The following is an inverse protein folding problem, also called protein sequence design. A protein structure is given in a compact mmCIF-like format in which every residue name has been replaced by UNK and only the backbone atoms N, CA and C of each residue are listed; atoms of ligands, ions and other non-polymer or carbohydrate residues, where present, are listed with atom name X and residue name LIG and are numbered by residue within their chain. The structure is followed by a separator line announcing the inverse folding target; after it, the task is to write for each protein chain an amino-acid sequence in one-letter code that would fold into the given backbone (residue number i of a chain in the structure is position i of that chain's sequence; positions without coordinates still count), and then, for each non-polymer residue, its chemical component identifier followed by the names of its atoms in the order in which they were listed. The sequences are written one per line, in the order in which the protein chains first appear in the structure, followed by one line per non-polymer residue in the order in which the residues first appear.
data_IF_666529301202
#
_entry.id   IF_666529301202
#
_cell.length_a   1.000
_cell.length_b   1.000
_cell.length_c   1.000
_cell.angle_alpha   90.00
_cell.angle_beta   90.00
_cell.angle_gamma   90.00
#
_symmetry.space_group_name_H-M   'P 1'
#
loop_
_entity.id
_entity.type
_entity.pdbx_description
1 polymer ?
#
# COMPACT_ATOMS: atom_id res chain seq x y z
N UNK A 1 -0.13 -5.67 -6.53
CA UNK A 1 -0.32 -7.39 -7.48
C UNK A 1 -1.24 -8.01 -5.95
N UNK A 2 -0.51 -8.23 -4.62
CA UNK A 2 -1.32 -9.12 -3.86
C UNK A 2 -2.64 -8.82 -3.29
N UNK A 3 -2.48 -7.10 -3.40
CA UNK A 3 -4.04 -6.77 -2.80
C UNK A 3 -5.11 -7.12 -3.72
N UNK A 4 -4.64 -7.05 -5.14
CA UNK A 4 -5.87 -7.34 -5.70
C UNK A 4 -6.22 -9.06 -5.72
N UNK A 5 -5.39 -9.56 -5.64
CA UNK A 5 -5.80 -11.10 -5.01
C UNK A 5 -6.30 -11.40 -4.21
N UNK A 6 -6.23 -10.70 -2.65
CA UNK A 6 -6.67 -10.93 -1.53
C UNK A 6 -8.51 -10.42 -1.56
N UNK A 7 -8.48 -9.35 -2.49
CA UNK A 7 -9.98 -8.65 -2.81
C UNK A 7 -11.29 -9.44 -3.46
N UNK A 8 -10.31 -10.39 -4.88
CA UNK A 8 -11.09 -11.06 -5.42
C UNK A 8 -11.06 -12.25 -5.14
N UNK A 9 -12.41 -12.77 -4.76
CA UNK A 9 -13.58 -14.02 -4.09
C UNK A 9 -12.94 -14.81 -5.06
N UNK A 10 -12.98 -14.73 -6.27
CA UNK A 10 -12.40 -15.59 -6.87
C UNK A 10 -10.54 -16.15 -6.52
N UNK A 11 -10.08 -15.27 -6.26
CA UNK A 11 -8.73 -16.19 -6.53
C UNK A 11 -8.01 -15.70 -4.50
N UNK A 12 -8.56 -15.60 -3.72
CA UNK A 12 -8.49 -15.09 -2.36
C UNK A 12 -8.91 -16.52 -1.41
N UNK A 13 -9.31 -17.77 -2.31
CA UNK A 13 -9.34 -18.77 -1.54
C UNK A 13 -10.66 -19.08 -0.69
N UNK A 14 -11.76 -18.46 -0.66
CA UNK A 14 -12.75 -18.57 0.02
C UNK A 14 -13.13 -17.50 0.99
N UNK A 15 -12.39 -16.76 1.02
CA UNK A 15 -12.72 -14.59 1.89
C UNK A 15 -13.67 -14.38 0.78
N UNK A 16 -14.78 -13.21 1.74
CA UNK A 16 -15.87 -12.42 1.21
C UNK A 16 -14.95 -11.54 -0.09
N UNK A 17 -15.82 -11.43 -0.95
CA UNK A 17 -15.28 -10.02 -1.97
C UNK A 17 -15.19 -8.90 -1.23
N UNK A 18 -13.76 -8.14 -1.68
CA UNK A 18 -13.55 -6.97 -1.20
C UNK A 18 -13.02 -6.50 0.68
N UNK A 19 -13.62 -8.27 0.93
CA UNK A 19 -13.31 -8.59 2.49
C UNK A 19 -14.32 -7.82 3.62
N UNK A 20 -15.02 -7.51 2.90
CA UNK A 20 -17.04 -7.09 3.15
C UNK A 20 -16.76 -8.26 4.68
N UNK A 21 -17.30 -7.80 5.68
CA UNK A 21 -17.50 -8.41 6.65
C UNK A 21 -18.80 -9.39 6.51
N UNK A 22 -18.53 -10.88 6.98
CA UNK A 22 -20.14 -11.51 6.70
C UNK A 22 -20.91 -10.67 7.45
N UNK A 23 -21.07 -10.16 8.11
CA UNK A 23 -22.63 -9.26 9.17
C UNK A 23 -22.81 -8.14 7.96
N UNK A 24 -22.00 -7.77 7.29
CA UNK A 24 -22.52 -6.20 6.69
C UNK A 24 -23.24 -6.76 5.58
N UNK A 25 -23.80 -6.34 4.68
CA UNK A 25 -24.76 -6.36 3.47
C UNK A 25 -23.85 -6.13 2.35
N UNK A 26 -23.28 -6.73 1.70
CA UNK A 26 -22.66 -6.79 0.34
C UNK A 26 -23.77 -5.96 -0.39
N UNK A 27 -22.84 -4.74 -1.34
CA UNK A 27 -23.48 -3.85 -2.47
C UNK A 27 -23.83 -3.12 -1.33
N UNK A 28 -24.49 -2.71 0.10
CA UNK A 28 -24.40 -1.65 0.70
C UNK A 28 -22.97 -1.64 0.81
N UNK A 29 -21.83 -2.21 1.74
CA UNK A 29 -20.58 -1.83 1.97
C UNK A 29 -20.22 -2.25 0.87
N UNK A 30 -18.80 -1.62 0.71
CA UNK A 30 -17.66 -1.45 -0.33
C UNK A 30 -16.54 -2.55 0.23
N UNK A 31 -16.08 -2.70 1.49
CA UNK A 31 -15.01 -2.84 2.10
C UNK A 31 -14.25 -2.00 1.83
N UNK A 32 -13.07 -3.07 1.25
CA UNK A 32 -11.48 -2.65 1.15
C UNK A 32 -11.58 -2.24 -0.68
N UNK A 33 -12.62 -2.12 -1.27
CA UNK A 33 -12.76 -2.10 -2.88
C UNK A 33 -11.96 -0.58 -3.27
N UNK A 34 -12.22 0.51 -2.52
CA UNK A 34 -11.83 1.63 -2.63
C UNK A 34 -10.23 1.84 -2.65
N UNK A 35 -9.58 1.26 -1.85
CA UNK A 35 -8.55 1.53 -1.00
C UNK A 35 -7.47 0.25 -2.73
N UNK A 36 -8.22 -0.52 -2.80
CA UNK A 36 -7.20 -0.72 -4.21
C UNK A 36 -7.02 0.39 -5.16
N UNK A 37 -7.90 0.78 -5.74
CA UNK A 37 -7.59 1.98 -6.40
C UNK A 37 -6.71 2.94 -6.53
N UNK A 38 -6.45 3.66 -4.95
CA UNK A 38 -5.45 4.10 -4.63
C UNK A 38 -4.29 3.09 -5.02
N UNK A 39 -3.84 2.28 -4.44
CA UNK A 39 -2.79 1.14 -4.51
C UNK A 39 -2.44 1.14 -5.89
N UNK A 40 -3.62 1.09 -6.89
CA UNK A 40 -2.93 0.91 -8.27
C UNK A 40 -2.68 2.07 -9.16
N UNK A 41 -3.34 3.25 -8.53
CA UNK A 41 -3.04 4.87 -8.80
C UNK A 41 -1.52 4.98 -8.35
N UNK A 42 -1.02 4.62 -7.14
CA UNK A 42 0.28 4.73 -7.05
C UNK A 42 1.08 3.98 -7.60
N UNK A 43 0.87 2.70 -7.50
CA UNK A 43 1.62 1.83 -8.46
C UNK A 43 2.09 2.23 -9.94
N UNK A 44 1.11 3.08 -10.69
CA UNK A 44 0.93 3.53 -11.59
C UNK A 44 1.58 4.34 -12.19
N UNK A 45 1.68 5.52 -11.25
CA UNK A 45 2.89 6.94 -11.29
C UNK A 45 4.23 6.19 -10.77
N UNK A 46 3.98 5.16 -10.25
CA UNK A 46 5.79 4.42 -9.77
C UNK A 46 6.75 4.18 -10.98
N UNK A 47 5.44 3.65 -12.12
CA UNK A 47 6.03 3.64 -13.45
C UNK A 47 6.66 4.52 -14.03
N UNK A 48 5.80 5.51 -14.05
CA UNK A 48 6.36 6.63 -14.73
C UNK A 48 7.27 7.45 -13.69
N UNK A 49 7.61 7.27 -12.33
CA UNK A 49 9.09 7.67 -12.23
C UNK A 49 10.00 6.90 -12.13
N UNK A 50 9.88 5.74 -12.42
CA UNK A 50 11.00 4.87 -13.25
C UNK A 50 11.66 4.81 -14.12
N UNK A 51 11.52 6.27 -14.68
CA UNK A 51 11.97 6.20 -16.23
C UNK A 51 13.42 6.90 -15.67
N UNK A 52 14.29 6.44 -16.28
CA UNK A 52 15.64 7.30 -15.94
C UNK A 52 15.83 9.08 -15.85
N UNK A 53 15.96 9.32 -14.98
CA UNK A 53 16.48 10.56 -14.72
C UNK A 53 17.79 11.03 -15.55
N UNK A 54 18.99 10.43 -15.72
CA UNK A 54 20.08 10.27 -16.56
C UNK A 54 20.27 10.19 -18.05
N UNK A 55 19.11 9.33 -18.53
CA UNK A 55 19.59 9.59 -20.05
C UNK A 55 18.97 10.87 -21.03
N UNK A 56 18.33 11.91 -20.12
CA UNK A 56 17.91 12.77 -20.86
C UNK A 56 18.78 14.46 -20.61
N UNK A 57 20.15 13.96 -20.59
CA UNK A 57 20.85 15.15 -20.39
C UNK A 57 20.98 16.08 -21.19
N UNK A 58 20.92 17.57 -20.87
CA UNK A 58 21.07 18.63 -21.55
C UNK A 58 22.29 19.56 -21.17
N UNK A 59 22.96 19.59 -21.95
CA UNK A 59 23.82 20.26 -22.11
C UNK A 59 23.70 21.66 -21.34
N UNK A 60 24.68 22.26 -20.56
CA UNK A 60 24.76 23.65 -20.27
C UNK A 60 25.89 24.26 -20.16
N UNK A 61 26.07 25.39 -19.52
CA UNK A 61 27.39 26.31 -19.45
C UNK A 61 27.60 26.54 -20.95
N UNK A 62 27.13 26.73 -21.92
CA UNK A 62 27.37 26.99 -23.58
C UNK A 62 28.31 25.63 -23.90
N UNK A 63 27.65 24.35 -23.52
CA UNK A 63 28.40 23.33 -23.97
C UNK A 63 30.22 22.86 -23.02
N UNK A 64 30.14 23.77 -22.09
CA UNK A 64 30.93 22.90 -21.09
C UNK A 64 30.68 22.10 -20.16
N UNK A 65 29.38 21.81 -19.56
CA UNK A 65 29.17 20.63 -19.23
C UNK A 65 27.84 19.77 -20.37
N UNK A 66 28.73 19.73 -20.94
CA UNK A 66 27.92 18.70 -22.08
C UNK A 66 27.20 17.24 -21.68
N UNK A 67 27.52 16.89 -20.40
CA UNK A 67 27.28 15.68 -19.85
C UNK A 67 26.57 16.00 -18.21
N UNK A 68 25.46 15.79 -17.82
CA UNK A 68 24.75 16.14 -16.62
C UNK A 68 24.66 14.82 -16.02
N UNK A 69 24.38 14.30 -15.05
CA UNK A 69 24.01 12.89 -14.43
C UNK A 69 22.27 12.78 -14.02
N UNK A 70 21.92 14.43 -13.26
CA UNK A 70 20.97 14.65 -13.25
C UNK A 70 20.36 13.75 -11.99
N UNK A 71 21.82 13.75 -10.92
CA UNK A 71 21.84 12.94 -10.20
C UNK A 71 20.38 13.43 -8.45
N UNK A 72 20.91 14.77 -8.42
CA UNK A 72 19.29 15.92 -7.47
C UNK A 72 17.92 14.61 -7.82
N UNK A 73 17.75 14.92 -9.18
CA UNK A 73 16.15 14.93 -9.86
C UNK A 73 15.95 12.83 -9.94
N UNK A 74 17.30 11.98 -9.98
CA UNK A 74 17.12 10.61 -9.71
C UNK A 74 16.74 10.67 -8.63
N UNK A 75 17.35 10.99 -7.02
CA UNK A 75 17.23 11.05 -5.65
C UNK A 75 15.60 11.64 -5.33
N UNK A 76 15.04 12.57 -6.23
CA UNK A 76 13.49 12.78 -5.57
C UNK A 76 13.07 12.01 -6.05
N UNK A 77 13.10 11.29 -7.40
CA UNK A 77 12.32 9.82 -8.14
C UNK A 77 12.12 8.98 -6.86
N UNK A 78 13.52 8.37 -6.62
CA UNK A 78 13.41 7.90 -5.92
C UNK A 78 12.65 7.86 -4.46
N UNK A 79 12.29 8.97 -4.17
CA UNK A 79 12.29 8.87 -2.30
C UNK A 79 10.68 9.17 -3.13
N UNK A 80 9.92 9.98 -4.07
CA UNK A 80 8.39 9.63 -4.22
C UNK A 80 8.19 8.07 -4.34
N UNK A 81 8.85 7.80 -4.99
CA UNK A 81 8.63 6.16 -5.18
C UNK A 81 8.74 5.82 -4.35
N UNK A 82 9.82 5.72 -3.20
CA UNK A 82 9.43 5.35 -1.89
C UNK A 82 8.01 5.93 -0.89
N UNK A 83 8.23 6.58 -1.08
CA UNK A 83 6.53 7.35 -0.32
C UNK A 83 5.61 6.29 -0.88
N UNK A 84 5.15 6.65 -2.40
CA UNK A 84 4.07 5.97 -2.88
C UNK A 84 4.42 4.40 -2.67
N UNK A 85 5.31 3.61 -2.62
CA UNK A 85 5.04 2.04 -2.06
C UNK A 85 4.92 2.06 -0.48
N UNK A 86 5.22 2.74 0.58
CA UNK A 86 4.96 2.69 1.81
C UNK A 86 3.58 2.77 2.06
N UNK A 87 2.56 3.64 1.54
CA UNK A 87 1.39 3.56 0.93
C UNK A 87 0.68 2.24 0.57
N UNK A 88 1.50 2.25 -0.54
CA UNK A 88 0.83 0.12 -0.98
C UNK A 88 1.11 -0.52 -0.31
N UNK A 89 1.87 -0.65 0.85
CA UNK A 89 2.76 -1.66 1.80
C UNK A 89 1.55 -1.69 2.75
N UNK A 90 1.04 -0.63 2.83
CA UNK A 90 0.11 0.09 4.44
C UNK A 90 -1.31 -0.35 4.04
N UNK A 91 -1.62 -0.26 2.48
CA UNK A 91 -2.79 -0.75 2.54
C UNK A 91 -3.19 -2.63 2.26
N UNK A 92 -1.65 -2.95 2.22
CA UNK A 92 -1.53 -3.96 2.13
C UNK A 92 -1.82 -5.15 3.67
N UNK A 93 -1.21 -4.51 4.48
CA UNK A 93 -1.37 -4.81 5.53
C UNK A 93 -2.64 -4.59 6.28
N UNK A 94 -3.35 -3.68 5.84
CA UNK A 94 -4.63 -3.51 6.29
C UNK A 94 -5.45 -4.64 5.55
N UNK A 95 -5.11 -5.13 4.43
CA UNK A 95 -6.28 -6.02 3.68
C UNK A 95 -5.96 -7.26 4.41
N UNK A 96 -4.62 -7.69 4.73
CA UNK A 96 -4.01 -8.61 5.51
C UNK A 96 -4.61 -8.65 6.95
N UNK A 97 -4.39 -7.62 7.29
CA UNK A 97 -5.44 -8.04 8.46
C UNK A 97 -6.82 -7.98 8.34
N UNK A 98 -7.50 -7.63 7.72
CA UNK A 98 -9.34 -8.04 7.48
C UNK A 98 -9.23 -9.44 7.11
N UNK A 99 -8.57 -9.97 6.57
CA UNK A 99 -8.31 -11.49 5.95
C UNK A 99 -7.85 -12.48 6.85
N UNK A 100 -6.90 -12.30 8.07
CA UNK A 100 -6.72 -12.89 9.13
C UNK A 100 -7.72 -12.87 9.85
N UNK A 101 -8.76 -12.24 10.12
CA UNK A 101 -9.90 -11.70 11.05
C UNK A 101 -10.77 -12.49 10.46
N UNK A 102 -11.23 -12.93 9.46
CA UNK A 102 -12.06 -14.28 8.52
C UNK A 102 -11.28 -15.50 8.86
N UNK A 103 -10.25 -15.67 8.34
CA UNK A 103 -9.78 -16.86 8.65
C UNK A 103 -8.69 -17.51 10.03
N UNK A 104 -8.80 -16.77 11.22
CA UNK A 104 -8.72 -17.10 12.14
C UNK A 104 -7.22 -16.94 13.15
N UNK A 105 -6.40 -15.82 13.59
CA UNK A 105 -5.01 -14.90 14.22
C UNK A 105 -4.64 -16.01 15.15
N UNK A 106 -5.58 -17.26 15.33
CA UNK A 106 -4.62 -18.41 15.81
C UNK A 106 -3.47 -19.28 15.35
N UNK A 107 -3.74 -19.03 13.82
CA UNK A 107 -2.88 -19.76 12.47
C UNK A 107 -1.60 -19.03 12.19
N UNK A 108 -1.27 -17.76 12.55
CA UNK A 108 -0.38 -16.97 12.16
C UNK A 108 0.80 -17.37 13.07
N UNK A 109 2.15 -17.54 11.95
CA UNK A 109 3.35 -17.50 12.41
C UNK A 109 3.70 -16.41 13.67
N UNK A 110 4.72 -16.94 14.35
CA UNK A 110 4.99 -15.84 15.63
C UNK A 110 5.50 -14.11 15.26
N UNK A 111 6.55 -14.14 13.75
CA UNK A 111 6.42 -12.78 13.04
C UNK A 111 4.84 -11.90 12.51
N UNK A 112 4.30 -12.72 12.09
CA UNK A 112 3.28 -12.18 11.53
C UNK A 112 2.11 -11.97 12.39
N UNK A 113 1.92 -13.01 13.58
CA UNK A 113 1.23 -12.87 14.62
C UNK A 113 1.64 -11.66 15.19
N UNK A 114 2.59 -10.79 15.78
CA UNK A 114 2.79 -9.43 16.31
C UNK A 114 2.60 -8.74 15.13
N UNK A 115 3.34 -8.64 14.14
CA UNK A 115 2.36 -7.89 13.33
C UNK A 115 1.13 -7.64 13.13
N UNK A 116 0.23 -8.61 13.09
CA UNK A 116 -1.20 -8.56 13.22
C UNK A 116 -1.49 -7.74 14.51
N UNK A 117 -1.32 -8.11 15.69
CA UNK A 117 -1.32 -7.31 16.54
C UNK A 117 -1.88 -6.26 17.04
N UNK A 118 -0.21 -5.67 16.58
CA UNK A 118 -0.07 -4.09 16.68
C UNK A 118 -1.01 -3.65 15.61
N UNK A 119 -1.16 -4.05 14.55
CA UNK A 119 -2.48 -3.36 13.41
C UNK A 119 -4.01 -3.03 14.24
N UNK A 120 -3.92 -4.51 14.65
CA UNK A 120 -5.76 -4.27 15.63
C UNK A 120 -5.51 -3.73 16.65
N UNK A 121 -4.21 -3.48 17.42
CA UNK A 121 -4.31 -2.08 18.43
C UNK A 121 -4.51 -0.73 17.84
N UNK A 122 -4.73 -0.33 17.03
CA UNK A 122 -4.24 0.70 16.45
C UNK A 122 -5.28 0.94 15.34
N UNK A 123 -5.96 0.14 14.34
CA UNK A 123 -7.08 0.08 13.40
C UNK A 123 -7.92 -0.92 13.77
N UNK A 124 -9.00 -0.86 14.07
CA UNK A 124 -9.94 -2.36 14.40
C UNK A 124 -10.08 -3.36 13.02
N UNK A 125 -10.92 -3.85 13.15
CA UNK A 125 -11.39 -4.75 11.96
C UNK A 125 -12.43 -4.17 11.21
N UNK A 126 -12.72 -4.06 10.02
CA UNK A 126 -13.83 -2.98 9.37
C UNK A 126 -14.99 -3.98 9.58
N UNK A 127 -15.81 -3.85 9.97
CA UNK A 127 -17.40 -4.52 10.02
C UNK A 127 -18.22 -3.64 9.13
N UNK A 128 -18.88 -2.43 9.47
CA UNK A 128 -19.38 -1.57 8.29
C UNK A 128 -18.14 -0.51 7.62
N UNK A 129 -18.59 0.04 6.36
CA UNK A 129 -17.93 1.02 5.47
C UNK A 129 -17.57 1.96 6.28
N UNK A 130 -16.11 2.64 6.32
CA UNK A 130 -15.87 3.97 6.91
C UNK A 130 -14.75 4.41 6.24
N UNK A 131 -14.46 5.91 6.63
CA UNK A 131 -13.29 6.14 5.65
C UNK A 131 -12.20 5.78 6.53
N UNK A 132 -11.68 4.84 5.10
CA UNK A 132 -9.94 4.00 5.67
C UNK A 132 -8.72 5.15 5.38
N UNK A 133 -8.91 6.37 4.77
CA UNK A 133 -7.74 7.68 5.08
C UNK A 133 -7.30 6.96 6.29
N UNK A 134 -7.90 7.67 7.19
CA UNK A 134 -7.66 7.81 8.82
C UNK A 134 -6.84 6.32 9.01
N UNK A 135 -7.38 5.31 8.67
CA UNK A 135 -6.91 3.76 9.27
C UNK A 135 -5.30 4.00 8.29
N UNK A 136 -5.24 4.09 7.14
CA UNK A 136 -4.11 4.15 6.29
C UNK A 136 -2.93 4.86 6.96
N UNK A 137 -3.13 6.37 7.26
CA UNK A 137 -2.47 7.25 8.19
C UNK A 137 -1.31 6.69 9.05
N UNK A 138 -2.95 5.82 10.12
CA UNK A 138 -2.48 5.37 11.25
C UNK A 138 -1.29 4.40 10.93
N UNK A 139 -1.35 3.52 10.63
CA UNK A 139 -0.48 2.32 9.89
C UNK A 139 0.45 2.70 9.36
N UNK A 140 0.52 3.48 8.10
CA UNK A 140 1.68 4.22 7.68
C UNK A 140 2.72 5.21 8.57
N UNK A 141 2.00 5.66 9.26
CA UNK A 141 2.97 6.35 10.50
C UNK A 141 3.70 5.61 12.02
N UNK A 142 2.94 4.21 11.99
CA UNK A 142 3.32 3.23 12.83
C UNK A 142 4.80 2.80 12.28
N UNK A 143 4.45 2.19 10.87
CA UNK A 143 5.66 1.97 9.86
C UNK A 143 6.84 2.42 9.76
N UNK A 144 7.19 4.02 10.11
CA UNK A 144 8.24 5.02 9.89
C UNK A 144 8.54 5.11 11.59
N UNK A 145 7.37 5.00 12.35
CA UNK A 145 8.54 5.06 14.03
C UNK A 145 9.36 3.91 13.54
N UNK A 146 9.08 2.37 13.78
CA UNK A 146 9.77 1.40 13.47
C UNK A 146 10.98 1.47 13.21
N UNK A 147 10.87 2.17 11.76
CA UNK A 147 12.23 2.34 11.09
C UNK A 147 13.24 3.23 11.57
N UNK A 148 12.87 4.25 12.60
CA UNK A 148 13.81 5.12 13.37
C UNK A 148 14.51 4.44 14.66
#
# INVERSE_FOLDING_TARGET
RRIARLLDDKLNNGLPAFLIAPEAKAGVNSGFMTVQYTAAALASENKILAHPACVDSIPTSANYEDFVSMGVTAAEKAMQILENTEYILTIELLCAAQAIDFRGPEKLGKGTKKAYEIIREHVPMLKEDRILSEDIEKIKQLIKEIKS
#
